data_IF_228133983575
#
_entry.id   IF_228133983575
#
_cell.length_a   1.000
_cell.length_b   1.000
_cell.length_c   1.000
_cell.angle_alpha   90.00
_cell.angle_beta   90.00
_cell.angle_gamma   90.00
#
_symmetry.space_group_name_H-M   'P 1'
#
loop_
_entity.id
_entity.type
_entity.pdbx_description
1 polymer ?
#
# COMPACT_ATOMS: atom_id res chain seq x y z
N UNK A 1 -1.94 -9.75 -18.11
CA UNK A 1 -2.10 -8.31 -17.70
C UNK A 1 -2.14 -7.71 -19.45
N UNK A 2 -3.19 -7.22 -19.73
CA UNK A 2 -3.51 -6.49 -21.12
C UNK A 2 -2.36 -5.47 -21.10
N UNK A 3 -2.21 -5.08 -22.80
CA UNK A 3 -1.45 -3.85 -23.27
C UNK A 3 -1.75 -2.26 -22.40
N UNK A 4 -3.34 -2.56 -21.76
CA UNK A 4 -3.98 -1.25 -21.94
C UNK A 4 -3.87 -1.27 -20.13
N UNK A 5 -3.23 -2.23 -19.23
CA UNK A 5 -3.38 -2.57 -17.38
C UNK A 5 -1.76 -2.00 -17.46
N UNK A 6 -0.88 -2.15 -18.44
CA UNK A 6 0.52 -1.97 -18.52
C UNK A 6 0.97 -0.89 -18.54
N UNK A 7 -0.44 -0.12 -19.53
CA UNK A 7 -0.15 1.66 -19.57
C UNK A 7 -1.20 2.51 -18.30
N UNK A 8 -1.81 1.80 -17.71
CA UNK A 8 -2.23 2.41 -16.06
C UNK A 8 -1.51 2.28 -15.31
N UNK A 9 -0.45 1.26 -14.92
CA UNK A 9 0.20 1.09 -14.37
C UNK A 9 1.31 2.45 -14.21
N UNK A 10 1.75 2.32 -15.50
CA UNK A 10 2.67 3.40 -15.90
C UNK A 10 2.56 4.49 -15.68
N UNK A 11 1.42 4.94 -15.50
CA UNK A 11 0.40 6.30 -16.29
C UNK A 11 0.66 6.82 -14.51
N UNK A 12 0.31 6.00 -13.36
CA UNK A 12 0.51 5.72 -12.05
C UNK A 12 1.63 6.30 -11.53
N UNK A 13 2.74 5.16 -11.47
CA UNK A 13 4.29 5.30 -11.59
C UNK A 13 4.50 6.31 -11.97
N UNK A 14 4.49 7.41 -13.18
CA UNK A 14 4.92 8.66 -13.41
C UNK A 14 4.63 9.54 -12.64
N UNK A 15 3.08 9.60 -12.36
CA UNK A 15 2.59 10.73 -11.11
C UNK A 15 3.15 10.21 -10.32
N UNK A 16 3.65 9.08 -9.62
CA UNK A 16 4.06 9.38 -8.30
C UNK A 16 5.28 9.77 -8.04
N UNK A 17 6.31 9.58 -9.04
CA UNK A 17 7.50 10.32 -9.52
C UNK A 17 7.18 12.12 -9.47
N UNK A 18 6.05 12.34 -9.82
CA UNK A 18 5.75 13.73 -10.02
C UNK A 18 5.41 14.17 -8.65
N UNK A 19 4.79 13.47 -7.92
CA UNK A 19 4.56 13.75 -6.40
C UNK A 19 5.98 13.98 -5.94
N UNK A 20 6.11 12.35 -5.75
CA UNK A 20 7.44 12.51 -5.00
C UNK A 20 8.55 13.48 -5.07
N UNK A 21 8.86 13.81 -6.23
CA UNK A 21 9.66 15.43 -7.08
C UNK A 21 9.20 16.60 -6.28
N UNK A 22 8.12 17.05 -6.56
CA UNK A 22 7.01 18.51 -5.44
C UNK A 22 7.52 18.05 -4.49
N UNK A 23 7.23 16.99 -3.94
CA UNK A 23 7.66 17.22 -2.38
C UNK A 23 9.02 17.32 -1.57
N UNK A 24 9.93 16.71 -2.50
CA UNK A 24 11.41 16.80 -2.26
C UNK A 24 11.86 18.16 -2.82
N UNK A 25 11.06 18.86 -3.86
CA UNK A 25 11.44 20.63 -3.90
C UNK A 25 11.18 21.05 -3.23
N UNK A 26 9.75 20.97 -2.48
CA UNK A 26 9.11 21.52 -1.24
C UNK A 26 9.81 21.88 0.15
N UNK A 27 10.35 20.45 0.09
CA UNK A 27 11.47 20.23 1.65
C UNK A 27 12.48 20.63 1.86
N UNK A 28 13.31 20.68 0.23
CA UNK A 28 14.49 21.67 -0.15
C UNK A 28 14.26 23.13 0.02
N UNK A 29 13.40 23.57 -0.23
CA UNK A 29 12.67 25.13 -0.21
C UNK A 29 12.35 25.56 0.87
N UNK A 30 11.73 24.87 1.77
CA UNK A 30 11.65 25.00 2.96
C UNK A 30 12.77 25.18 3.95
N UNK A 31 13.63 24.18 3.91
CA UNK A 31 15.26 24.36 4.51
C UNK A 31 16.31 25.36 4.04
N UNK A 32 16.19 25.46 2.47
CA UNK A 32 16.76 26.69 2.29
C UNK A 32 16.09 28.42 2.63
N UNK A 33 15.24 28.22 3.29
CA UNK A 33 14.53 29.36 3.64
C UNK A 33 14.93 29.69 5.21
N UNK A 34 14.54 28.13 5.69
CA UNK A 34 15.09 28.26 7.34
C UNK A 34 16.49 28.75 7.56
N UNK A 35 17.29 28.11 6.72
CA UNK A 35 18.58 28.01 6.73
C UNK A 35 18.98 29.67 6.45
N UNK A 36 18.84 30.32 5.12
CA UNK A 36 18.79 31.42 5.23
C UNK A 36 18.42 32.40 5.88
N UNK A 37 17.47 32.39 6.12
CA UNK A 37 17.01 33.27 7.50
C UNK A 37 17.54 33.05 8.85
N UNK A 38 17.73 31.91 9.17
CA UNK A 38 18.87 31.43 10.30
C UNK A 38 20.32 32.92 10.26
N UNK A 39 20.62 32.36 9.22
CA UNK A 39 22.00 32.87 8.68
C UNK A 39 22.23 34.19 8.74
N UNK A 40 20.81 35.17 8.08
CA UNK A 40 20.93 36.68 7.95
C UNK A 40 20.39 37.21 8.73
N UNK A 41 19.03 36.96 9.58
CA UNK A 41 18.76 37.36 10.50
C UNK A 41 19.13 37.19 11.68
N UNK A 42 19.53 35.85 12.11
CA UNK A 42 19.70 35.38 13.64
C UNK A 42 21.38 35.66 14.29
N UNK A 43 21.95 35.01 13.18
CA UNK A 43 23.50 34.69 13.71
C UNK A 43 24.34 36.23 13.50
N UNK A 44 23.88 37.17 12.62
CA UNK A 44 24.51 38.07 12.35
C UNK A 44 23.97 38.92 13.84
N UNK A 45 23.29 39.14 14.64
CA UNK A 45 22.46 39.38 16.05
C UNK A 45 23.23 39.08 17.23
N UNK A 46 23.51 37.89 16.80
CA UNK A 46 24.32 37.44 18.09
C UNK A 46 25.60 37.21 18.12
N UNK A 47 26.37 36.92 17.06
CA UNK A 47 27.98 36.52 16.61
C UNK A 47 28.52 37.67 15.98
N UNK A 48 27.88 38.82 14.99
CA UNK A 48 28.19 39.66 14.35
C UNK A 48 28.64 39.10 12.80
N UNK A 49 28.89 37.94 12.54
CA UNK A 49 29.18 37.30 11.71
C UNK A 49 27.67 36.97 10.59
N UNK A 50 28.33 37.82 9.04
CA UNK A 50 27.42 38.35 8.26
C UNK A 50 27.62 37.65 7.01
N UNK A 51 28.38 36.34 6.85
CA UNK A 51 28.72 35.67 5.67
C UNK A 51 27.33 34.12 5.67
N UNK A 52 26.95 34.32 4.56
CA UNK A 52 26.14 33.45 3.85
C UNK A 52 26.99 32.09 3.96
N UNK A 53 27.56 31.19 4.54
CA UNK A 53 28.50 30.04 4.16
C UNK A 53 27.75 28.71 3.50
N UNK A 54 27.88 28.17 2.61
CA UNK A 54 27.42 26.98 1.98
C UNK A 54 28.03 25.86 2.75
N UNK A 55 28.34 25.52 3.69
CA UNK A 55 29.36 24.03 3.95
C UNK A 55 29.00 22.63 4.31
N UNK A 56 29.43 22.09 4.54
CA UNK A 56 28.93 20.60 4.73
C UNK A 56 27.57 20.15 5.53
N UNK A 57 27.35 21.19 6.29
CA UNK A 57 26.20 21.03 7.56
C UNK A 57 24.97 21.38 6.88
N UNK A 58 24.92 22.51 5.32
CA UNK A 58 24.16 23.09 4.86
C UNK A 58 23.66 21.73 3.82
N UNK A 59 24.43 20.78 2.92
CA UNK A 59 24.48 19.91 2.24
C UNK A 59 23.85 18.37 3.31
N UNK A 60 24.05 18.06 4.52
CA UNK A 60 23.68 17.28 5.26
C UNK A 60 22.29 18.24 5.50
N UNK A 61 21.96 18.95 5.72
CA UNK A 61 20.93 19.37 6.42
C UNK A 61 19.60 19.40 5.29
N UNK A 62 20.12 19.83 4.13
CA UNK A 62 18.93 19.87 3.25
C UNK A 62 18.44 18.58 2.64
N UNK A 63 19.54 17.46 2.45
CA UNK A 63 19.52 15.97 2.32
C UNK A 63 18.89 15.58 3.21
N UNK A 64 19.43 15.80 4.57
CA UNK A 64 18.37 15.16 5.94
C UNK A 64 16.88 15.61 5.84
N UNK A 65 16.58 16.71 5.96
CA UNK A 65 15.24 17.63 6.21
C UNK A 65 14.31 16.38 4.73
N UNK A 66 14.75 16.87 3.49
CA UNK A 66 13.84 16.12 2.37
C UNK A 66 13.83 14.94 2.52
N UNK A 67 14.88 14.16 3.00
CA UNK A 67 14.36 12.20 3.12
C UNK A 67 13.55 12.13 4.45
N UNK A 68 13.87 12.78 5.40
CA UNK A 68 12.74 12.69 6.52
C UNK A 68 11.30 13.08 5.92
N UNK A 69 10.92 14.61 5.68
CA UNK A 69 9.65 15.01 4.79
C UNK A 69 9.08 13.83 4.27
N UNK A 70 10.06 13.16 3.05
CA UNK A 70 9.70 12.30 1.65
C UNK A 70 9.08 10.68 2.77
N UNK A 71 9.74 10.51 3.62
CA UNK A 71 10.05 8.93 4.58
C UNK A 71 8.41 9.13 5.37
N UNK A 72 7.95 10.31 5.92
CA UNK A 72 6.78 10.87 6.96
C UNK A 72 6.00 10.86 5.90
N UNK A 73 5.30 11.05 4.39
CA UNK A 73 4.37 11.06 3.42
C UNK A 73 4.12 9.88 3.21
N UNK A 74 5.43 9.10 2.98
CA UNK A 74 5.68 7.68 2.57
C UNK A 74 4.96 6.60 3.47
N UNK A 75 5.47 7.05 4.50
CA UNK A 75 4.81 6.14 6.10
C UNK A 75 3.28 6.45 5.61
N UNK A 76 3.15 7.65 5.67
CA UNK A 76 1.38 8.22 5.77
C UNK A 76 0.60 7.24 4.48
N UNK A 77 1.42 6.90 3.60
CA UNK A 77 0.71 6.63 2.43
C UNK A 77 0.19 7.54 1.43
N UNK A 78 1.13 8.63 1.28
CA UNK A 78 0.41 9.58 0.48
C UNK A 78 1.31 9.57 -0.94
N UNK A 79 1.72 8.36 -1.06
CA UNK A 79 2.15 8.27 -2.66
C UNK A 79 1.44 6.98 -3.08
N UNK A 80 0.54 6.09 -2.34
CA UNK A 80 -0.61 5.03 -2.80
C UNK A 80 -1.83 6.17 -3.56
N UNK A 81 -1.97 5.71 -5.13
CA UNK A 81 -3.36 5.61 -5.77
C UNK A 81 -3.07 6.95 -6.22
N UNK A 82 -2.09 7.59 -6.84
CA UNK A 82 -2.21 9.16 -7.10
C UNK A 82 -2.91 9.49 -7.86
N UNK A 83 -3.86 8.80 -8.70
CA UNK A 83 -4.53 8.81 -9.73
C UNK A 83 -6.07 9.11 -9.30
N UNK A 84 -6.67 8.77 -7.93
CA UNK A 84 -7.66 8.46 -7.43
C UNK A 84 -7.94 9.14 -6.39
N UNK A 85 -7.08 10.72 -5.75
CA UNK A 85 -7.02 11.13 -4.39
C UNK A 85 -8.28 12.25 -4.28
N UNK A 86 -8.93 11.99 -3.14
CA UNK A 86 -9.74 13.35 -2.93
C UNK A 86 -9.11 14.58 -2.47
N UNK A 87 -9.08 15.34 -2.81
CA UNK A 87 -8.44 16.66 -2.48
C UNK A 87 -8.51 16.85 -1.04
N UNK A 88 -9.75 17.04 -0.80
CA UNK A 88 -10.27 17.12 0.58
C UNK A 88 -9.86 16.23 1.92
N UNK A 89 -9.77 15.05 1.33
CA UNK A 89 -9.10 14.33 2.92
C UNK A 89 -7.40 13.78 2.03
N UNK A 90 -6.75 14.50 1.00
CA UNK A 90 -5.49 14.98 0.62
C UNK A 90 -4.95 16.17 1.48
N UNK A 91 -5.62 17.77 1.45
CA UNK A 91 -4.92 18.60 2.36
C UNK A 91 -5.27 18.25 3.71
N UNK A 92 -6.16 17.54 4.33
CA UNK A 92 -6.17 17.50 5.61
C UNK A 92 -4.99 16.26 6.28
N UNK A 93 -4.71 15.48 5.32
CA UNK A 93 -3.62 14.52 6.04
C UNK A 93 -2.24 15.34 6.26
N UNK A 94 -2.08 15.98 4.77
CA UNK A 94 -0.68 16.80 4.67
C UNK A 94 -0.38 17.98 5.94
N UNK A 95 -1.75 18.09 6.27
CA UNK A 95 -1.95 18.96 7.53
C UNK A 95 -1.64 18.40 8.54
N UNK A 96 -2.03 16.80 9.00
CA UNK A 96 -1.85 16.64 10.02
C UNK A 96 -0.58 16.01 10.04
N UNK A 97 0.14 15.45 8.78
CA UNK A 97 1.70 14.83 8.73
C UNK A 97 3.03 16.12 8.97
N UNK A 98 2.39 17.36 8.51
CA UNK A 98 3.40 18.70 8.60
C UNK A 98 2.94 19.22 10.18
N UNK A 99 1.88 19.12 10.96
CA UNK A 99 1.99 19.36 12.02
C UNK A 99 3.22 18.71 13.09
N UNK A 100 3.00 17.19 12.62
CA UNK A 100 3.71 16.46 13.46
C UNK A 100 5.02 16.67 12.78
N UNK A 101 5.35 16.36 12.20
CA UNK A 101 6.96 16.63 10.96
C UNK A 101 7.55 18.11 11.58
N UNK A 102 7.13 19.24 11.67
CA UNK A 102 7.56 20.34 12.10
C UNK A 102 7.65 20.32 13.90
N UNK A 103 6.29 19.75 14.33
CA UNK A 103 7.22 19.37 15.96
C UNK A 103 8.33 18.77 15.95
N UNK A 104 8.26 17.59 15.61
CA UNK A 104 9.29 16.34 15.63
C UNK A 104 10.87 17.05 15.00
N UNK A 105 10.68 17.80 13.64
CA UNK A 105 11.94 18.87 13.40
C UNK A 105 12.38 19.65 14.33
N UNK A 106 11.25 20.37 14.94
CA UNK A 106 11.65 21.47 15.73
C UNK A 106 12.48 20.65 17.18
N UNK A 107 11.86 20.57 17.71
CA UNK A 107 12.22 19.22 19.28
C UNK A 107 13.88 18.65 18.94
N UNK A 108 13.95 18.01 17.59
CA UNK A 108 15.16 17.32 17.13
C UNK A 108 16.79 17.81 17.07
N UNK A 109 16.07 19.09 15.91
CA UNK A 109 16.89 20.01 15.32
C UNK A 109 16.53 21.39 15.75
N UNK A 110 15.57 21.96 16.06
CA UNK A 110 15.70 23.72 16.39
C UNK A 110 15.98 23.83 17.89
N UNK A 111 15.73 22.74 18.85
CA UNK A 111 15.41 22.89 20.52
C UNK A 111 16.99 23.57 20.95
N UNK A 112 17.90 22.52 20.13
CA UNK A 112 19.75 22.56 20.97
C UNK A 112 20.03 23.76 19.97
N UNK A 113 19.56 24.00 19.29
CA UNK A 113 20.44 25.39 18.36
C UNK A 113 20.25 26.63 19.26
N UNK A 114 21.86 27.18 19.50
CA UNK A 114 21.57 28.58 20.07
C UNK A 114 20.92 29.92 19.52
N UNK A 115 19.86 30.53 20.52
CA UNK A 115 19.12 31.25 19.69
C UNK A 115 19.25 32.59 20.84
N UNK A 116 19.44 33.73 20.55
CA UNK A 116 19.16 34.33 21.52
C UNK A 116 17.74 35.44 22.87
N UNK A 117 16.70 34.57 22.11
CA UNK A 117 15.09 35.01 22.91
C UNK A 117 14.40 33.52 22.01
N UNK A 118 13.63 33.33 22.79
CA UNK A 118 12.31 32.45 22.86
C UNK A 118 11.55 32.89 21.40
N UNK A 119 11.03 34.36 21.17
CA UNK A 119 10.55 34.66 20.07
C UNK A 119 11.34 34.28 18.99
N UNK A 120 12.55 33.70 18.77
CA UNK A 120 13.38 33.33 18.02
C UNK A 120 13.38 32.11 17.15
N UNK A 121 12.71 31.70 18.14
CA UNK A 121 12.19 30.02 18.00
C UNK A 121 10.77 29.98 17.28
N UNK A 122 10.52 30.87 17.52
CA UNK A 122 8.59 30.40 16.76
C UNK A 122 9.04 31.42 15.71
N UNK A 123 10.08 32.10 15.18
CA UNK A 123 10.17 32.83 14.28
C UNK A 123 10.61 31.53 13.20
N UNK A 124 11.94 31.06 13.64
CA UNK A 124 12.23 30.07 13.08
C UNK A 124 11.12 28.83 12.50
N UNK A 125 10.54 28.48 13.49
CA UNK A 125 9.72 27.34 13.67
C UNK A 125 8.39 27.67 12.70
N UNK A 126 8.16 28.92 12.90
CA UNK A 126 6.95 28.88 12.11
C UNK A 126 6.74 29.76 10.55
N UNK A 127 8.04 30.21 10.19
CA UNK A 127 8.38 30.31 8.63
C UNK A 127 8.36 28.92 7.81
N UNK A 128 9.28 28.19 8.47
CA UNK A 128 9.46 26.33 8.14
C UNK A 128 8.17 26.03 8.26
N UNK A 129 7.03 25.75 9.51
CA UNK A 129 6.24 25.31 9.36
C UNK A 129 5.45 25.64 8.18
N UNK A 130 5.09 27.39 7.86
CA UNK A 130 4.60 27.53 6.75
C UNK A 130 4.86 27.96 5.05
N UNK A 131 6.51 27.26 5.44
CA UNK A 131 6.82 27.42 4.06
C UNK A 131 6.41 25.76 3.49
N UNK A 132 6.67 24.68 4.52
CA UNK A 132 6.71 23.30 4.04
C UNK A 132 5.17 23.26 3.80
N UNK A 133 4.48 23.88 4.82
CA UNK A 133 2.63 23.34 4.78
C UNK A 133 2.25 24.46 3.35
N UNK A 134 2.84 25.60 3.06
CA UNK A 134 2.15 26.19 1.86
C UNK A 134 2.36 25.65 0.80
N UNK A 135 3.77 25.56 0.40
CA UNK A 135 4.36 25.03 -0.56
C UNK A 135 3.80 23.42 -0.70
N UNK A 136 4.07 22.37 -0.06
CA UNK A 136 3.10 21.21 0.07
C UNK A 136 1.57 21.12 -0.38
N UNK A 137 1.20 21.94 0.16
CA UNK A 137 -0.34 22.18 -0.59
C UNK A 137 -0.92 22.76 -1.60
N UNK A 138 -0.04 23.54 -1.99
CA UNK A 138 -0.21 24.86 -2.90
C UNK A 138 -0.07 23.44 -4.66
N UNK A 139 1.47 23.08 -4.33
CA UNK A 139 1.65 21.91 -5.56
C UNK A 139 0.91 20.86 -5.61
N UNK A 140 0.00 20.35 -4.53
CA UNK A 140 -0.40 18.94 -4.45
C UNK A 140 -1.59 18.95 -4.73
N UNK A 141 -2.25 20.16 -4.85
CA UNK A 141 -3.63 20.85 -5.12
C UNK A 141 -3.73 21.05 -6.67
N UNK A 142 -2.43 22.06 -7.21
CA UNK A 142 -1.96 21.91 -8.09
C UNK A 142 -1.99 20.68 -9.18
N UNK A 143 -1.26 19.81 -8.56
CA UNK A 143 -1.00 18.36 -9.20
C UNK A 143 -2.59 17.25 -9.46
N UNK A 144 -2.95 17.69 -8.43
CA UNK A 144 -4.14 16.69 -8.70
C UNK A 144 -5.59 17.45 -9.13
N UNK A 145 -5.19 19.00 -9.59
CA UNK A 145 -6.21 19.33 -10.68
C UNK A 145 -5.68 19.00 -12.12
N UNK A 146 -4.10 19.07 -11.97
CA UNK A 146 -3.92 18.41 -13.82
C UNK A 146 -4.26 17.19 -13.72
N UNK A 147 -4.73 16.18 -12.64
CA UNK A 147 -4.54 14.91 -12.85
C UNK A 147 -6.35 14.87 -13.48
N UNK A 148 -7.19 15.47 -12.08
CA UNK A 148 -8.59 15.54 -12.73
C UNK A 148 -8.67 16.07 -13.90
N UNK A 149 -7.82 17.30 -14.67
CA UNK A 149 -8.30 17.75 -16.13
C UNK A 149 -8.39 16.62 -17.21
N UNK A 150 -6.74 15.48 -16.79
CA UNK A 150 -6.49 14.93 -17.85
C UNK A 150 -7.64 13.61 -17.71
N UNK A 151 -8.44 12.58 -16.58
CA UNK A 151 -9.24 12.44 -16.45
C UNK A 151 -10.39 13.43 -16.83
N UNK A 152 -11.06 14.06 -16.48
CA UNK A 152 -11.81 14.93 -17.79
C UNK A 152 -12.22 14.35 -19.15
N UNK A 153 -10.83 15.21 -19.53
CA UNK A 153 -10.58 14.99 -20.83
C UNK A 153 -10.46 13.62 -21.23
N UNK A 154 -10.76 12.49 -20.69
CA UNK A 154 -10.65 11.05 -21.21
C UNK A 154 -9.87 10.22 -22.04
N UNK A 155 -8.08 11.18 -21.09
CA UNK A 155 -6.75 10.67 -21.64
C UNK A 155 -6.50 8.94 -21.19
N UNK A 156 -7.16 9.33 -20.00
CA UNK A 156 -7.09 7.81 -19.28
C UNK A 156 -8.66 7.75 -18.41
N UNK A 157 -9.02 6.31 -18.71
CA UNK A 157 -10.31 5.73 -17.88
C UNK A 157 -9.84 4.51 -16.95
N UNK A 158 -10.74 4.11 -16.23
CA UNK A 158 -10.78 3.18 -15.07
C UNK A 158 -11.66 1.99 -15.96
N UNK A 159 -11.11 1.32 -16.08
CA UNK A 159 -12.18 -0.03 -17.04
C UNK A 159 -12.97 -0.60 -15.86
N UNK A 160 -14.29 -0.97 -15.60
CA UNK A 160 -15.14 -0.55 -14.70
C UNK A 160 -16.22 -1.66 -14.71
N UNK A 161 -16.08 -3.18 -14.20
CA UNK A 161 -17.32 -4.00 -14.13
C UNK A 161 -18.45 -4.06 -13.29
N UNK A 162 -19.94 -3.64 -14.14
CA UNK A 162 -20.80 -3.61 -12.86
C UNK A 162 -21.39 -5.09 -12.64
N UNK A 163 -21.86 -5.48 -11.72
CA UNK A 163 -22.10 -7.02 -11.31
C UNK A 163 -23.30 -6.66 -10.06
N UNK A 164 -24.12 -7.37 -10.63
CA UNK A 164 -25.33 -6.86 -9.71
C UNK A 164 -26.78 -7.81 -10.44
N UNK A 165 -28.10 -7.07 -9.89
CA UNK A 165 -29.70 -7.85 -10.59
C UNK A 165 -29.77 -6.37 -11.82
N UNK A 166 -30.40 -6.87 -13.13
CA UNK A 166 -30.96 -6.06 -13.59
C UNK A 166 -32.12 -5.13 -12.69
N UNK A 167 -33.12 -5.49 -11.81
CA UNK A 167 -34.02 -4.71 -11.27
C UNK A 167 -33.43 -4.06 -10.15
N UNK A 168 -32.03 -3.71 -9.13
CA UNK A 168 -31.36 -3.29 -8.65
C UNK A 168 -30.65 -2.12 -8.96
N UNK A 169 -29.84 -2.21 -10.55
CA UNK A 169 -29.53 -1.57 -11.37
C UNK A 169 -30.28 -0.49 -11.68
N UNK A 170 -31.42 -1.22 -12.68
CA UNK A 170 -31.78 -0.66 -14.10
C UNK A 170 -32.40 1.30 -13.16
N UNK A 171 -32.53 1.07 -11.94
CA UNK A 171 -33.69 2.37 -11.30
C UNK A 171 -32.43 3.48 -10.78
N UNK A 172 -31.05 2.88 -11.13
CA UNK A 172 -29.78 3.58 -10.89
C UNK A 172 -29.35 4.09 -12.37
N UNK A 173 -28.91 3.43 -12.73
CA UNK A 173 -28.13 3.38 -13.71
C UNK A 173 -27.74 4.63 -14.26
N UNK A 174 -28.84 5.60 -14.31
CA UNK A 174 -28.54 6.73 -14.93
C UNK A 174 -27.24 7.41 -13.81
N UNK A 175 -27.58 7.44 -12.60
CA UNK A 175 -26.36 7.98 -11.38
C UNK A 175 -25.50 7.35 -11.49
N UNK A 176 -24.96 6.15 -11.57
CA UNK A 176 -24.11 4.93 -11.55
C UNK A 176 -23.23 5.69 -12.52
N UNK A 177 -23.69 5.86 -14.00
CA UNK A 177 -22.96 6.57 -15.07
C UNK A 177 -22.76 7.90 -14.70
N UNK A 178 -23.64 8.64 -14.40
CA UNK A 178 -22.83 10.08 -13.78
C UNK A 178 -21.66 10.21 -12.91
N UNK A 179 -21.85 9.25 -12.10
CA UNK A 179 -20.57 9.03 -11.31
C UNK A 179 -19.28 8.70 -11.85
N UNK A 180 -19.25 7.80 -12.94
CA UNK A 180 -18.55 6.40 -13.58
C UNK A 180 -18.11 8.10 -14.65
N UNK A 181 -18.43 8.97 -15.11
CA UNK A 181 -18.09 10.06 -15.75
C UNK A 181 -17.16 11.05 -14.70
N UNK A 182 -17.69 11.44 -13.62
CA UNK A 182 -17.26 11.91 -13.11
C UNK A 182 -16.15 11.74 -11.83
N UNK A 183 -16.11 10.16 -12.21
CA UNK A 183 -14.42 9.22 -11.14
C UNK A 183 -13.75 8.90 -12.11
N UNK A 184 -14.12 8.92 -13.85
CA UNK A 184 -13.53 8.51 -15.27
C UNK A 184 -13.42 7.18 -14.70
N UNK A 185 -14.25 6.56 -14.14
CA UNK A 185 -14.86 5.06 -15.00
C UNK A 185 -15.42 5.18 -16.00
N UNK A 186 -15.61 4.00 -16.54
CA UNK A 186 -15.35 3.14 -17.73
C UNK A 186 -16.40 1.85 -18.14
N UNK A 187 -17.46 2.09 -17.35
CA UNK A 187 -18.29 0.42 -17.86
C UNK A 187 -17.87 -0.13 -18.90
N UNK A 188 -17.46 -1.35 -18.96
CA UNK A 188 -16.95 -2.15 -19.98
C UNK A 188 -17.72 -3.30 -20.37
N UNK A 189 -18.65 -3.76 -19.05
CA UNK A 189 -19.50 -4.70 -19.03
C UNK A 189 -20.41 -4.46 -17.85
N UNK A 190 -21.59 -5.36 -17.39
CA UNK A 190 -22.45 -5.56 -16.66
C UNK A 190 -22.17 -7.15 -16.24
N UNK A 191 -22.31 -7.59 -15.65
CA UNK A 191 -22.84 -9.16 -15.42
C UNK A 191 -23.95 -9.61 -14.18
N UNK A 192 -24.80 -10.57 -14.72
CA UNK A 192 -25.74 -10.67 -13.85
C UNK A 192 -25.44 -11.55 -12.97
N UNK A 193 -26.14 -11.58 -11.79
CA UNK A 193 -26.33 -12.91 -10.85
C UNK A 193 -27.24 -13.58 -10.54
N UNK A 194 -28.51 -13.41 -11.57
CA UNK A 194 -29.07 -14.32 -11.66
C UNK A 194 -28.94 -14.65 -12.82
N UNK A 195 -29.34 -15.84 -12.51
CA UNK A 195 -29.13 -17.03 -13.88
C UNK A 195 -30.77 -17.31 -14.50
N UNK A 196 -31.03 -15.85 -14.89
CA UNK A 196 -32.48 -15.93 -14.93
C UNK A 196 -32.53 -15.61 -17.01
N UNK A 197 -31.34 -15.77 -17.53
CA UNK A 197 -31.71 -16.11 -19.45
C UNK A 197 -31.57 -14.72 -19.41
N UNK A 198 -31.20 -13.40 -19.18
CA UNK A 198 -31.53 -12.22 -18.97
C UNK A 198 -30.33 -12.04 -19.55
N UNK A 199 -30.09 -12.03 -21.29
CA UNK A 199 -28.72 -11.44 -21.88
C UNK A 199 -28.71 -10.20 -22.16
N UNK A 200 -29.79 -8.92 -22.02
CA UNK A 200 -29.86 -7.96 -22.71
C UNK A 200 -29.05 -6.77 -22.16
N UNK A 201 -28.26 -5.78 -23.12
CA UNK A 201 -27.42 -4.69 -22.74
C UNK A 201 -28.41 -3.89 -22.00
N UNK A 202 -27.62 -3.23 -20.50
CA UNK A 202 -27.92 -2.10 -19.74
C UNK A 202 -27.92 -0.90 -19.84
N UNK A 203 -28.82 -0.50 -20.37
CA UNK A 203 -28.70 1.53 -20.89
C UNK A 203 -27.55 1.22 -22.07
N UNK A 204 -27.17 0.75 -22.74
CA UNK A 204 -26.18 0.29 -23.49
C UNK A 204 -24.92 -0.12 -22.99
N UNK A 205 -24.64 -0.83 -21.71
CA UNK A 205 -23.65 -1.59 -21.31
C UNK A 205 -24.05 -3.18 -21.49
N UNK A 206 -22.96 -3.74 -22.46
CA UNK A 206 -22.99 -4.93 -22.57
C UNK A 206 -22.79 -5.80 -21.58
N UNK A 207 -23.86 -6.96 -21.52
CA UNK A 207 -23.80 -8.25 -20.59
C UNK A 207 -22.62 -9.01 -21.22
N UNK A 208 -22.04 -8.99 -20.35
CA UNK A 208 -20.29 -9.94 -20.98
C UNK A 208 -20.29 -11.54 -20.08
N UNK A 209 -20.95 -11.80 -19.52
CA UNK A 209 -21.50 -13.01 -18.71
C UNK A 209 -22.28 -13.36 -17.59
N UNK A 210 -22.84 -14.77 -16.85
CA UNK A 210 -23.30 -14.70 -15.88
C UNK A 210 -21.95 -14.87 -14.50
N UNK A 211 -22.18 -15.11 -13.51
CA UNK A 211 -21.52 -14.77 -11.69
C UNK A 211 -19.96 -16.41 -12.18
N UNK A 212 -20.97 -16.67 -13.39
CA UNK A 212 -19.76 -18.44 -12.90
C UNK A 212 -18.53 -17.91 -14.05
N UNK A 213 -18.98 -16.72 -14.92
CA UNK A 213 -17.55 -16.36 -16.08
C UNK A 213 -16.92 -14.70 -15.80
N UNK A 214 -17.62 -14.55 -14.68
CA UNK A 214 -16.81 -13.18 -13.92
C UNK A 214 -14.98 -13.64 -14.21
N UNK A 215 -14.29 -14.42 -13.34
CA UNK A 215 -13.29 -14.35 -13.76
C UNK A 215 -12.86 -13.94 -14.97
N UNK A 216 -13.32 -14.70 -16.44
CA UNK A 216 -12.75 -15.11 -17.16
C UNK A 216 -13.20 -13.66 -18.05
N UNK A 217 -14.18 -13.11 -18.09
CA UNK A 217 -14.49 -11.63 -18.48
C UNK A 217 -13.54 -10.28 -17.87
N UNK A 218 -13.39 -10.51 -16.57
CA UNK A 218 -12.27 -9.79 -15.71
C UNK A 218 -11.31 -9.76 -16.53
N UNK A 219 -10.65 -10.63 -16.53
CA UNK A 219 -8.91 -10.99 -17.38
C UNK A 219 -9.10 -11.02 -19.17
N UNK A 220 -10.43 -10.83 -19.24
CA UNK A 220 -10.20 -10.15 -21.21
C UNK A 220 -10.68 -9.11 -21.45
N UNK A 221 -10.89 -8.45 -20.36
CA UNK A 221 -11.68 -6.79 -20.43
C UNK A 221 -10.88 -5.85 -19.61
N UNK A 222 -9.34 -6.69 -18.99
CA UNK A 222 -8.54 -5.61 -17.97
C UNK A 222 -9.07 -4.82 -17.05
N UNK A 223 -10.25 -5.34 -16.76
CA UNK A 223 -11.23 -4.47 -15.36
C UNK A 223 -9.81 -4.21 -14.15
N UNK A 224 -10.20 -3.02 -14.08
CA UNK A 224 -9.43 -2.27 -12.77
C UNK A 224 -10.68 -2.44 -11.63
N UNK A 225 -11.87 -1.89 -11.77
CA UNK A 225 -12.89 -1.29 -10.82
C UNK A 225 -14.12 -2.65 -10.93
N UNK A 226 -14.44 -3.06 -9.69
CA UNK A 226 -16.03 -3.65 -9.94
C UNK A 226 -17.04 -3.20 -8.70
N UNK A 227 -17.95 -2.30 -8.96
CA UNK A 227 -19.29 -2.00 -8.79
C UNK A 227 -20.06 -3.01 -8.41
N UNK A 228 -20.79 -3.51 -7.03
CA UNK A 228 -21.03 -4.55 -6.91
C UNK A 228 -22.63 -3.57 -6.27
N UNK A 229 -23.68 -4.02 -6.84
CA UNK A 229 -24.82 -3.67 -6.79
C UNK A 229 -26.10 -5.23 -6.47
N UNK A 230 -26.19 -5.04 -5.94
CA UNK A 230 -26.84 -6.15 -4.87
C UNK A 230 -28.20 -5.71 -3.88
N UNK A 231 -29.36 -6.18 -4.29
CA UNK A 231 -29.95 -6.19 -3.04
C UNK A 231 -29.93 -6.94 -1.89
N UNK A 232 -30.19 -6.37 -0.61
CA UNK A 232 -29.73 -6.66 0.77
C UNK A 232 -29.95 -8.20 1.06
N UNK A 233 -30.99 -8.59 0.30
CA UNK A 233 -31.39 -10.21 0.69
C UNK A 233 -30.37 -11.66 -0.36
N UNK A 234 -29.58 -10.52 -1.14
CA UNK A 234 -28.80 -11.37 -1.93
C UNK A 234 -27.00 -11.43 -1.36
N UNK A 235 -27.57 -10.85 0.11
CA UNK A 235 -26.01 -11.02 0.58
C UNK A 235 -25.18 -11.95 1.40
N UNK A 236 -26.11 -13.05 1.51
CA UNK A 236 -25.33 -14.82 1.86
C UNK A 236 -24.73 -15.04 -0.13
N UNK A 237 -24.64 -14.70 -0.84
CA UNK A 237 -24.27 -15.01 -2.20
C UNK A 237 -22.20 -14.15 -2.20
N UNK A 238 -22.61 -12.94 -1.64
CA UNK A 238 -22.04 -12.03 -1.62
C UNK A 238 -20.41 -12.50 -1.11
N UNK A 239 -20.24 -13.60 -0.34
CA UNK A 239 -19.07 -13.84 -0.08
C UNK A 239 -17.93 -14.59 -1.03
N UNK A 240 -19.21 -15.42 -1.40
CA UNK A 240 -18.38 -16.29 -2.64
C UNK A 240 -17.96 -15.17 -3.85
N UNK A 241 -18.72 -14.52 -4.56
CA UNK A 241 -18.24 -13.56 -5.53
C UNK A 241 -17.11 -12.68 -4.98
N UNK A 242 -16.99 -12.34 -3.66
CA UNK A 242 -16.14 -11.59 -3.28
C UNK A 242 -14.79 -12.12 -2.65
N UNK A 243 -14.67 -12.73 -3.11
CA UNK A 243 -13.65 -14.26 -2.97
C UNK A 243 -13.06 -14.56 -3.82
N UNK A 244 -13.75 -14.39 -4.91
CA UNK A 244 -13.78 -14.52 -6.57
C UNK A 244 -12.98 -13.28 -6.86
N UNK A 245 -13.45 -12.15 -6.47
CA UNK A 245 -13.00 -10.80 -7.18
C UNK A 245 -11.63 -10.85 -6.57
N UNK A 246 -11.09 -10.78 -5.39
CA UNK A 246 -10.49 -11.05 -4.13
C UNK A 246 -9.00 -11.22 -4.93
N UNK A 247 -9.11 -12.56 -5.21
CA UNK A 247 -7.99 -13.26 -6.83
C UNK A 247 -7.62 -12.14 -7.64
N UNK A 248 -8.86 -11.59 -8.09
CA UNK A 248 -8.46 -10.52 -9.40
C UNK A 248 -7.54 -9.57 -9.01
N UNK A 249 -7.55 -9.61 -8.02
CA UNK A 249 -6.79 -7.86 -7.65
C UNK A 249 -7.47 -6.57 -8.41
N UNK A 250 -9.08 -6.72 -7.74
CA UNK A 250 -9.73 -5.51 -8.02
C UNK A 250 -9.78 -4.72 -7.22
N UNK A 251 -10.41 -3.42 -6.76
CA UNK A 251 -11.07 -2.58 -6.01
C UNK A 251 -12.54 -3.07 -6.69
N UNK A 252 -13.01 -3.27 -5.19
CA UNK A 252 -14.36 -3.80 -5.14
C UNK A 252 -15.14 -2.45 -4.56
N UNK A 253 -16.17 -1.98 -4.77
CA UNK A 253 -17.22 -0.77 -4.48
C UNK A 253 -18.26 -1.56 -4.48
N UNK A 254 -19.08 -1.15 -3.47
CA UNK A 254 -20.52 -1.66 -3.32
C UNK A 254 -21.41 -0.45 -2.29
N UNK A 255 -22.70 -0.85 -3.17
CA UNK A 255 -23.99 0.23 -2.55
C UNK A 255 -23.56 0.00 -1.04
N UNK A 256 -23.91 0.65 -0.37
CA UNK A 256 -24.49 0.45 0.66
C UNK A 256 -25.98 -0.03 1.23
N UNK A 257 -25.68 -1.02 2.28
CA UNK A 257 -27.29 -1.29 2.82
C UNK A 257 -27.96 0.14 3.56
N UNK A 258 -29.04 -0.50 4.28
CA UNK A 258 -29.81 0.27 4.80
C UNK A 258 -29.11 1.13 6.14
N UNK A 259 -28.24 -0.27 6.71
CA UNK A 259 -27.85 -0.45 8.10
C UNK A 259 -26.36 0.50 7.96
N UNK A 260 -25.75 0.14 6.40
CA UNK A 260 -24.61 0.63 6.86
C UNK A 260 -24.71 2.26 6.37
N UNK A 261 -25.76 2.52 5.74
CA UNK A 261 -26.21 3.98 5.62
C UNK A 261 -26.98 4.96 6.98
N UNK A 262 -27.52 4.16 8.11
CA UNK A 262 -28.05 4.21 9.18
C UNK A 262 -27.08 4.48 10.39
N UNK A 263 -26.29 3.60 9.97
CA UNK A 263 -24.59 3.25 11.30
C UNK A 263 -23.16 4.63 10.80
N UNK A 264 -23.77 5.41 9.94
CA UNK A 264 -22.41 6.88 9.25
C UNK A 264 -21.23 5.85 8.71
N UNK A 265 -21.25 4.68 8.36
CA UNK A 265 -20.15 3.69 7.89
C UNK A 265 -20.01 4.01 6.67
N UNK A 266 -21.07 4.81 5.66
CA UNK A 266 -20.82 4.98 4.33
C UNK A 266 -20.40 6.49 4.47
N UNK A 267 -19.34 6.76 3.80
CA UNK A 267 -18.92 8.12 3.27
C UNK A 267 -18.87 7.89 1.60
N UNK A 268 -20.32 8.73 1.57
CA UNK A 268 -20.08 9.45 0.42
C UNK A 268 -18.94 9.71 -0.28
N UNK A 269 -18.71 9.49 -1.64
CA UNK A 269 -17.26 10.00 -2.27
C UNK A 269 -17.99 11.19 -3.08
N UNK A 270 -16.85 11.88 -3.59
CA UNK A 270 -17.10 13.13 -3.85
C UNK A 270 -17.43 13.61 -5.04
N UNK A 271 -18.47 12.30 -5.20
CA UNK A 271 -19.39 12.68 -6.85
C UNK A 271 -20.99 12.41 -6.02
N UNK A 272 -21.07 11.93 -5.22
CA UNK A 272 -22.71 11.84 -4.72
C UNK A 272 -23.33 10.23 -4.59
N UNK A 273 -22.45 9.63 -5.00
CA UNK A 273 -23.29 8.24 -5.08
C UNK A 273 -22.71 7.66 -3.98
N UNK A 274 -23.71 7.16 -2.71
CA UNK A 274 -23.40 6.03 -1.42
C UNK A 274 -22.59 4.88 -2.53
N UNK A 275 -21.33 5.27 -2.09
CA UNK A 275 -20.38 3.82 -2.51
C UNK A 275 -19.30 3.84 -1.33
N UNK A 276 -19.32 2.05 -0.85
CA UNK A 276 -18.43 1.52 0.08
C UNK A 276 -17.73 1.23 -0.40
N UNK A 277 -16.26 1.36 -0.33
CA UNK A 277 -14.98 0.68 -1.34
C UNK A 277 -15.15 -0.58 -0.06
N UNK A 278 -15.23 -1.72 -0.69
CA UNK A 278 -14.64 -3.04 0.30
C UNK A 278 -12.82 -3.14 0.08
N UNK A 279 -12.12 -2.89 1.58
CA UNK A 279 -11.04 -3.74 1.96
C UNK A 279 -10.62 -4.45 2.61
N UNK A 280 -10.48 -5.65 1.36
CA UNK A 280 -10.28 -6.76 2.45
C UNK A 280 -9.00 -6.71 3.63
N UNK A 281 -8.16 -5.64 3.26
CA UNK A 281 -6.90 -5.54 4.42
C UNK A 281 -7.89 -4.21 5.82
N UNK A 282 -8.20 -4.71 6.45
CA UNK A 282 -8.73 -2.90 7.57
C UNK A 282 -7.57 -2.36 8.15
N UNK A 283 -6.20 -2.59 7.95
CA UNK A 283 -4.60 -1.49 8.54
C UNK A 283 -4.90 -0.94 7.50
N UNK A 284 -4.79 0.16 7.71
CA UNK A 284 -4.65 2.20 7.17
C UNK A 284 -3.50 1.80 6.68
N UNK A 285 -3.17 2.36 5.24
CA UNK A 285 -1.71 2.78 4.86
C UNK A 285 -0.22 2.80 5.79
N UNK A 286 -1.01 3.87 7.20
CA UNK A 286 0.13 3.84 8.05
C UNK A 286 0.83 2.49 8.43
N UNK A 287 -0.29 1.93 9.19
CA UNK A 287 -0.28 0.64 10.09
C UNK A 287 0.58 -0.77 8.87
N UNK A 288 0.10 -0.11 7.98
CA UNK A 288 0.29 -1.78 6.84
C UNK A 288 1.91 -1.27 6.43
N UNK A 289 2.64 0.23 6.44
CA UNK A 289 3.92 0.86 6.09
C UNK A 289 4.87 0.31 7.50
N UNK A 290 3.83 0.85 8.44
CA UNK A 290 4.71 0.56 10.13
C UNK A 290 5.22 -1.11 10.56
N UNK A 291 3.78 -1.88 9.67
CA UNK A 291 4.24 -3.39 10.27
C UNK A 291 5.49 -3.70 9.05
N UNK A 292 5.44 -3.31 7.71
CA UNK A 292 6.44 -3.61 6.55
C UNK A 292 7.61 -3.12 7.46
N UNK A 293 7.72 -2.04 7.77
CA UNK A 293 9.75 -1.46 8.37
C UNK A 293 9.74 -2.43 9.31
N UNK A 294 8.76 -2.96 10.40
CA UNK A 294 9.09 -3.67 11.85
C UNK A 294 9.97 -5.14 10.76
N UNK A 295 8.91 -5.61 10.28
CA UNK A 295 8.84 -7.06 9.39
C UNK A 295 10.61 -7.01 9.00
N UNK A 296 10.85 -5.76 7.52
CA UNK A 296 12.56 -5.43 7.67
C UNK A 296 13.30 -5.34 8.67
N UNK A 297 13.23 -4.95 9.40
CA UNK A 297 14.29 -4.38 10.31
C UNK A 297 14.82 -5.39 11.36
N UNK A 298 13.29 -6.05 11.88
CA UNK A 298 13.55 -7.63 12.17
C UNK A 298 14.08 -8.40 12.10
N UNK A 299 13.74 -8.69 10.60
CA UNK A 299 13.93 -10.28 9.46
C UNK A 299 15.24 -9.63 9.30
N UNK A 300 16.27 -8.53 8.94
CA UNK A 300 17.35 -7.84 9.19
C UNK A 300 18.49 -8.42 9.94
N UNK A 301 17.78 -7.76 11.42
CA UNK A 301 18.62 -8.17 12.37
C UNK A 301 19.20 -9.48 13.14
N UNK A 302 17.53 -9.97 12.60
CA UNK A 302 17.86 -11.79 13.25
C UNK A 302 18.76 -12.32 11.70
N UNK A 303 18.56 -12.02 10.69
CA UNK A 303 19.85 -12.59 9.54
C UNK A 303 21.24 -12.31 9.92
N UNK A 304 21.55 -10.72 10.50
CA UNK A 304 22.86 -10.78 10.66
C UNK A 304 23.09 -11.35 11.82
N UNK A 305 22.70 -11.21 12.97
CA UNK A 305 22.90 -11.61 14.40
C UNK A 305 23.03 -13.32 14.27
N UNK A 306 22.25 -14.01 13.47
CA UNK A 306 21.72 -15.44 13.85
C UNK A 306 22.89 -16.02 12.68
N UNK A 307 23.63 -15.34 11.83
CA UNK A 307 24.59 -15.64 10.89
C UNK A 307 25.56 -16.71 11.11
N UNK A 308 26.21 -16.38 12.06
CA UNK A 308 26.75 -17.87 13.05
C UNK A 308 26.36 -18.98 12.98
N UNK A 309 25.26 -18.86 13.67
CA UNK A 309 24.13 -19.68 14.09
C UNK A 309 23.73 -20.53 12.54
N UNK A 310 23.38 -19.74 11.61
CA UNK A 310 22.73 -20.18 10.16
C UNK A 310 23.65 -21.21 9.81
N UNK A 311 25.40 -20.53 9.72
CA UNK A 311 26.31 -22.04 9.13
C UNK A 311 26.46 -22.54 9.91
N UNK A 312 26.41 -22.71 11.11
CA UNK A 312 26.78 -23.97 11.97
C UNK A 312 25.56 -25.12 11.64
N UNK A 313 24.20 -24.45 11.86
CA UNK A 313 23.00 -25.47 11.40
C UNK A 313 23.26 -25.65 10.07
N UNK A 314 23.48 -25.42 8.98
CA UNK A 314 23.81 -25.48 7.62
C UNK A 314 24.78 -26.73 7.53
N UNK A 315 25.65 -26.80 8.38
CA UNK A 315 27.04 -27.70 8.48
C UNK A 315 26.15 -29.02 9.02
N UNK A 316 25.97 -28.82 10.22
CA UNK A 316 25.00 -29.80 11.10
C UNK A 316 24.40 -30.62 9.74
N UNK A 317 23.22 -29.74 9.31
CA UNK A 317 22.41 -30.95 8.38
C UNK A 317 23.17 -30.96 7.09
N UNK A 318 24.03 -30.52 6.91
CA UNK A 318 24.85 -31.35 5.43
C UNK A 318 25.40 -32.84 6.04
N UNK A 319 26.17 -32.23 7.50
CA UNK A 319 26.68 -33.91 7.98
C UNK A 319 25.62 -35.24 8.38
N UNK A 320 24.24 -34.41 8.61
CA UNK A 320 23.60 -35.70 9.64
C UNK A 320 22.93 -36.36 8.04
N UNK A 321 22.81 -35.61 6.78
CA UNK A 321 21.95 -36.63 5.68
C UNK A 321 22.85 -36.05 4.17
N UNK A 322 22.45 -36.70 2.91
CA UNK A 322 22.96 -36.32 1.79
C UNK A 322 22.14 -35.11 0.95
N UNK A 323 22.86 -34.28 0.68
CA UNK A 323 22.23 -33.11 -0.19
C UNK A 323 21.84 -31.88 0.87
N UNK A 324 21.50 -30.66 -0.09
CA UNK A 324 21.46 -29.36 0.53
C UNK A 324 21.00 -29.25 1.73
N UNK A 325 21.45 -27.89 2.24
CA UNK A 325 21.24 -27.65 3.72
C UNK A 325 19.90 -27.18 3.83
N UNK A 326 19.18 -26.32 2.73
CA UNK A 326 17.86 -25.76 2.80
C UNK A 326 17.11 -26.92 1.90
N UNK A 327 15.84 -26.68 2.13
CA UNK A 327 14.53 -27.12 2.01
C UNK A 327 13.58 -26.11 1.57
N UNK A 328 13.31 -26.15 0.21
CA UNK A 328 11.91 -25.13 -0.13
C UNK A 328 11.05 -26.07 -0.26
N UNK A 329 9.74 -25.49 -0.05
CA UNK A 329 8.17 -25.89 -0.16
C UNK A 329 7.47 -24.88 -0.94
N UNK A 330 6.60 -25.07 -1.85
CA UNK A 330 5.72 -24.54 -1.79
C UNK A 330 4.52 -24.22 -1.57
N UNK A 331 3.51 -23.25 -0.73
CA UNK A 331 2.64 -22.39 -0.23
C UNK A 331 2.03 -21.21 -0.86
N UNK A 332 0.73 -21.31 -0.44
CA UNK A 332 -0.18 -20.17 -0.94
C UNK A 332 -0.31 -18.90 -0.06
N UNK A 333 0.47 -17.80 -0.16
CA UNK A 333 0.55 -16.53 0.82
C UNK A 333 -0.42 -15.56 0.52
N UNK A 334 -0.27 -13.98 0.39
CA UNK A 334 -1.22 -13.48 0.61
C UNK A 334 -2.04 -13.68 -1.26
N UNK A 335 -2.99 -13.49 -1.18
CA UNK A 335 -4.00 -13.45 -2.38
C UNK A 335 -3.74 -14.65 -3.05
N UNK A 336 -3.43 -15.70 -2.57
CA UNK A 336 -3.82 -17.39 -2.91
C UNK A 336 -1.94 -17.07 -4.08
N UNK A 337 -1.12 -16.19 -3.92
CA UNK A 337 -0.38 -16.66 -4.47
C UNK A 337 0.77 -17.65 -4.08
N UNK A 338 1.38 -18.06 -5.42
CA UNK A 338 1.97 -19.26 -4.44
C UNK A 338 3.60 -18.86 -4.60
N UNK A 339 4.20 -19.25 -3.18
CA UNK A 339 5.50 -18.93 -2.77
C UNK A 339 5.90 -19.70 -2.44
N UNK A 340 8.05 -19.85 -2.71
CA UNK A 340 8.33 -20.88 -1.36
C UNK A 340 9.00 -20.33 -0.33
N UNK A 341 8.55 -21.03 0.53
CA UNK A 341 8.87 -21.45 2.08
C UNK A 341 10.29 -21.78 2.48
N UNK A 342 11.36 -20.82 2.63
CA UNK A 342 12.61 -21.44 3.06
C UNK A 342 13.11 -22.76 4.59
N UNK A 343 13.45 -23.58 4.97
CA UNK A 343 13.65 -24.24 5.91
C UNK A 343 14.38 -24.59 5.60
N UNK A 344 15.49 -24.84 7.13
CA UNK A 344 16.35 -26.16 7.12
C UNK A 344 16.03 -27.49 7.03
N UNK A 345 16.75 -28.42 6.41
CA UNK A 345 15.97 -29.44 6.15
C UNK A 345 15.96 -30.46 7.55
N UNK A 346 15.31 -30.94 7.89
CA UNK A 346 14.71 -31.25 8.80
C UNK A 346 14.96 -33.51 8.93
N UNK A 347 14.22 -33.52 7.23
CA UNK A 347 13.85 -34.95 7.28
C UNK A 347 14.86 -35.01 5.93
N UNK A 348 15.38 -36.79 5.91
CA UNK A 348 16.26 -37.31 4.73
C UNK A 348 15.66 -37.18 3.67
N UNK A 349 16.69 -37.08 2.35
CA UNK A 349 16.46 -36.55 1.11
C UNK A 349 15.22 -38.04 0.49
N UNK A 350 14.13 -37.62 -0.16
CA UNK A 350 13.31 -38.58 -0.74
C UNK A 350 12.61 -39.06 0.31
N UNK A 351 12.19 -38.38 1.65
CA UNK A 351 11.21 -38.27 2.90
C UNK A 351 9.94 -38.29 1.89
N UNK A 352 9.56 -37.36 1.22
CA UNK A 352 8.38 -36.88 0.58
C UNK A 352 8.09 -37.81 -0.16
N UNK A 353 7.49 -39.00 -0.37
CA UNK A 353 6.45 -39.66 -1.26
C UNK A 353 5.52 -39.31 -1.83
N UNK A 354 5.25 -39.82 -2.99
CA UNK A 354 3.95 -38.84 -4.02
C UNK A 354 2.72 -38.45 -3.54
N UNK A 355 2.62 -38.51 -2.29
CA UNK A 355 1.74 -37.61 -1.50
C UNK A 355 2.32 -36.99 -0.26
N UNK A 356 2.12 -35.73 0.28
CA UNK A 356 2.38 -35.00 1.20
C UNK A 356 1.66 -35.49 2.48
N UNK A 357 2.34 -36.45 3.31
CA UNK A 357 2.03 -36.75 4.72
C UNK A 357 2.75 -36.03 6.02
N UNK A 358 1.19 -36.18 6.54
CA UNK A 358 1.64 -35.44 8.08
C UNK A 358 2.62 -35.97 8.78
N UNK A 359 3.90 -35.25 9.27
CA UNK A 359 4.88 -35.58 9.91
C UNK A 359 4.41 -36.00 11.75
N UNK A 360 4.67 -37.03 12.47
CA UNK A 360 4.15 -37.34 13.34
C UNK A 360 5.49 -37.44 14.54
N UNK A 361 5.43 -36.72 15.60
CA UNK A 361 6.81 -36.54 16.51
C UNK A 361 7.52 -37.76 16.26
N UNK A 362 7.71 -38.86 16.18
CA UNK A 362 8.36 -40.10 15.87
C UNK A 362 8.05 -40.44 14.53
N UNK A 363 8.32 -39.50 13.48
CA UNK A 363 8.26 -40.11 12.55
C UNK A 363 10.23 -40.53 12.20
N UNK A 364 10.16 -41.70 11.46
CA UNK A 364 11.39 -42.30 11.06
C UNK A 364 12.38 -41.14 9.63
N UNK A 365 11.74 -40.48 9.34
CA UNK A 365 12.21 -40.21 8.31
C UNK A 365 12.86 -38.66 8.97
N UNK A 366 12.84 -38.40 9.97
CA UNK A 366 13.27 -37.14 10.41
C UNK A 366 14.99 -37.55 11.11
N UNK A 367 15.78 -36.81 10.75
CA UNK A 367 17.30 -37.05 11.43
C UNK A 367 17.02 -36.60 12.77
N UNK A 368 18.68 -36.93 13.67
CA UNK A 368 18.65 -36.74 14.68
C UNK A 368 18.55 -34.92 15.26
N UNK A 369 19.33 -34.79 14.14
CA UNK A 369 19.42 -33.53 14.39
C UNK A 369 17.89 -32.56 13.83
N UNK A 370 17.41 -32.77 13.01
CA UNK A 370 15.96 -32.46 12.59
C UNK A 370 14.90 -32.68 13.77
N UNK A 371 15.10 -33.65 14.77
CA UNK A 371 14.45 -33.47 15.71
C UNK A 371 14.66 -32.44 16.63
N UNK A 372 15.67 -32.26 16.87
CA UNK A 372 16.78 -30.73 17.94
C UNK A 372 15.91 -29.93 17.22
N UNK A 373 16.31 -29.11 16.06
CA UNK A 373 16.05 -28.44 15.26
C UNK A 373 14.33 -28.39 15.32
N UNK A 374 13.76 -29.08 14.70
CA UNK A 374 11.94 -28.95 15.07
C UNK A 374 11.15 -28.89 16.55
N UNK A 375 12.01 -29.33 17.24
CA UNK A 375 11.92 -28.84 18.74
C UNK A 375 12.04 -27.67 19.06
N UNK A 376 13.35 -27.16 18.89
CA UNK A 376 13.01 -25.75 18.87
C UNK A 376 12.68 -24.69 18.36
N UNK A 377 12.49 -25.29 17.26
CA UNK A 377 11.89 -24.42 15.84
C UNK A 377 12.94 -24.14 14.78
N UNK A 378 14.51 -24.14 15.07
CA UNK A 378 15.07 -23.97 14.29
C UNK A 378 15.37 -23.85 12.76
N UNK A 379 14.96 -25.13 12.51
CA UNK A 379 14.32 -24.98 11.50
C UNK A 379 13.85 -24.25 10.09
N UNK A 380 12.77 -23.55 10.96
CA UNK A 380 12.19 -22.44 10.85
C UNK A 380 12.73 -20.67 10.42
N UNK A 381 14.23 -20.71 10.81
CA UNK A 381 14.77 -19.91 11.03
C UNK A 381 15.02 -18.97 9.46
N UNK A 382 15.32 -19.93 8.47
CA UNK A 382 15.41 -19.25 7.27
C UNK A 382 14.30 -18.61 6.62
N UNK A 383 13.15 -18.47 7.10
CA UNK A 383 11.98 -18.15 6.94
C UNK A 383 12.06 -16.26 7.29
N UNK A 384 13.08 -15.89 7.59
CA UNK A 384 13.40 -14.16 8.18
C UNK A 384 13.88 -14.00 6.46
N UNK A 385 14.15 -14.53 5.56
CA UNK A 385 13.92 -14.35 4.27
C UNK A 385 12.86 -13.89 3.47
N UNK A 386 12.31 -15.04 3.85
CA UNK A 386 10.88 -14.85 3.11
C UNK A 386 10.02 -13.72 3.60
N UNK A 387 10.34 -12.96 5.05
CA UNK A 387 9.87 -11.53 5.94
C UNK A 387 10.43 -10.66 5.10
N UNK A 388 12.26 -10.51 4.51
CA UNK A 388 12.57 -9.55 4.33
C UNK A 388 12.53 -9.43 3.08
N UNK A 389 11.89 -10.31 1.78
CA UNK A 389 11.31 -10.07 0.74
C UNK A 389 10.15 -10.09 0.63
N UNK A 390 9.35 -10.58 1.66
CA UNK A 390 7.73 -9.62 1.56
C UNK A 390 6.68 -10.76 1.10
N UNK A 391 7.07 -12.26 1.20
CA UNK A 391 6.99 -13.15 1.11
C UNK A 391 5.54 -13.34 2.07
N UNK A 392 6.19 -13.48 3.32
CA UNK A 392 5.52 -13.74 4.48
C UNK A 392 5.60 -11.81 5.48
N UNK A 393 5.08 -12.41 6.87
CA UNK A 393 5.08 -11.35 7.55
C UNK A 393 5.33 -12.01 9.02
N UNK A 394 6.03 -11.32 9.89
CA UNK A 394 6.11 -11.41 11.40
C UNK A 394 4.70 -12.08 11.96
N UNK A 395 4.12 -11.57 12.04
CA UNK A 395 2.91 -11.67 12.38
C UNK A 395 1.54 -11.54 11.22
N UNK A 396 1.04 -12.81 11.09
CA UNK A 396 0.19 -13.20 9.92
C UNK A 396 -0.40 -14.66 10.18
N UNK A 397 -1.64 -14.72 9.21
CA UNK A 397 -1.46 -15.98 9.14
C UNK A 397 -0.77 -17.18 8.85
N UNK A 398 -1.14 -18.41 9.17
CA UNK A 398 0.10 -19.25 8.57
C UNK A 398 -0.36 -19.86 7.40
N UNK A 399 0.87 -19.50 6.39
CA UNK A 399 0.74 -19.81 4.68
C UNK A 399 0.00 -21.58 4.23
N UNK A 400 -0.43 -21.60 3.60
CA UNK A 400 -0.86 -22.85 3.61
C UNK A 400 -0.85 -23.12 2.69
#
# INVERSE_FOLDING_TARGET
>A
MSPRGKSLLAIQRRWRWVYIGWDATTASLAYLMLYSFRKTAIEPSLFGIDHLLWGNKFYIGIFATTLLWLASLWLVGMYNNPLRKSRLKEMGRIVQVGIVFVLGYFLAFLLDDYVGSTLDYFHIGGRFAAAILLLSLGGRIFIASLIRRQIRNKRFAFPTLLIGTRDFIEPKIQDIKRHGQASGEVFVGWVNVLDDGDYAALDGIPMVSSIDGVSESFLSLDVEDCIVALPENMHGSLSSLILVLEQLESRIFMFPDTYGILSGQVQMDDHGLPLVEWHLNPMTAFQAHTKRLVDVTISTLALIVCAPLYLLLALCVKWSSKGGALYRQERLGLQSKPFFIIKFRSMRQGAEGLKPLLSKDDDPRITSIGKVMRKYRLDELPQFWNILVGDMSLVGPRPE
#
